data_IF_137160368147
#
_entry.id   IF_137160368147
#
_cell.length_a   1.000
_cell.length_b   1.000
_cell.length_c   1.000
_cell.angle_alpha   90.00
_cell.angle_beta   90.00
_cell.angle_gamma   90.00
#
_symmetry.space_group_name_H-M   'P 1'
#
loop_
_entity.id
_entity.type
_entity.pdbx_description
1 polymer ?
#
# COMPACT_ATOMS: atom_id res chain seq x y z
N UNK A 1 25.73 -4.45 1.79
CA UNK A 1 25.58 -4.21 1.84
C UNK A 1 25.01 -3.35 0.95
N UNK A 2 24.12 -3.30 1.62
CA UNK A 2 23.39 -2.80 1.13
C UNK A 2 22.98 -1.95 0.05
N UNK A 3 23.53 -2.41 -1.37
CA UNK A 3 22.76 -1.60 -1.92
C UNK A 3 21.70 -2.17 -2.41
N UNK A 4 21.22 -2.71 -2.15
CA UNK A 4 20.03 -4.06 -2.70
C UNK A 4 19.02 -2.23 -2.12
N UNK A 5 19.31 -2.14 -1.76
CA UNK A 5 18.16 -1.31 -1.38
C UNK A 5 17.83 -0.05 -2.21
N UNK A 6 18.44 0.22 -2.93
CA UNK A 6 17.90 0.81 -3.96
C UNK A 6 16.64 0.77 -4.33
N UNK A 7 16.52 -0.42 -4.99
CA UNK A 7 15.27 -1.00 -5.28
C UNK A 7 14.50 -1.42 -4.46
N UNK A 8 13.24 -1.25 -4.23
CA UNK A 8 12.22 -1.98 -3.65
C UNK A 8 12.13 -3.92 -4.51
N UNK A 9 11.97 -4.72 -4.00
CA UNK A 9 11.30 -5.62 -4.25
C UNK A 9 9.66 -5.65 -4.51
N UNK A 10 9.32 -6.26 -5.86
CA UNK A 10 7.71 -6.29 -5.74
C UNK A 10 6.87 -6.27 -4.27
N UNK A 11 7.34 -7.40 -3.70
CA UNK A 11 6.98 -7.46 -2.46
C UNK A 11 6.80 -6.43 -1.43
N UNK A 12 8.50 -5.88 -1.32
CA UNK A 12 8.52 -4.53 -0.28
C UNK A 12 7.84 -3.54 -0.76
N UNK A 13 7.85 -3.13 -1.95
CA UNK A 13 7.11 -2.46 -2.95
C UNK A 13 5.17 -2.09 -2.37
N UNK A 14 4.61 -3.53 -2.30
CA UNK A 14 2.96 -3.89 -2.16
C UNK A 14 2.94 -3.74 -0.53
N UNK A 15 4.33 -3.72 -0.15
CA UNK A 15 4.36 -3.82 1.46
C UNK A 15 4.04 -1.94 1.98
N UNK A 16 4.88 -1.67 1.24
CA UNK A 16 4.76 0.20 1.20
C UNK A 16 3.28 0.62 1.09
N UNK A 17 3.31 0.07 0.17
CA UNK A 17 1.88 1.03 -0.41
C UNK A 17 0.43 0.31 0.99
N UNK A 18 0.89 -0.45 1.19
CA UNK A 18 0.02 -0.67 2.15
C UNK A 18 -0.14 0.03 3.37
N UNK A 19 1.22 0.22 4.00
CA UNK A 19 1.52 0.89 4.88
C UNK A 19 1.30 2.33 4.49
N UNK A 20 1.28 2.78 3.72
CA UNK A 20 0.60 4.39 3.15
C UNK A 20 -0.74 4.19 3.29
N UNK A 21 -1.45 3.34 2.49
CA UNK A 21 -3.07 3.05 2.70
C UNK A 21 -3.41 3.23 4.28
N UNK A 22 -3.14 2.54 4.76
CA UNK A 22 -3.22 2.33 6.53
C UNK A 22 -3.17 3.84 7.05
N UNK A 23 -2.16 4.64 6.88
CA UNK A 23 -1.99 5.52 7.22
C UNK A 23 -2.97 6.77 6.93
N UNK A 24 -3.46 6.73 5.62
CA UNK A 24 -4.52 7.09 4.67
C UNK A 24 -5.82 6.50 5.60
N UNK A 25 -6.41 5.74 5.96
CA UNK A 25 -7.19 5.30 6.56
C UNK A 25 -7.48 5.58 8.23
N UNK A 26 -6.45 5.42 8.47
CA UNK A 26 -6.04 6.22 9.96
C UNK A 26 -6.28 7.63 10.38
N UNK A 27 -5.74 8.09 9.08
CA UNK A 27 -5.51 9.94 9.51
C UNK A 27 -6.86 10.37 8.90
N UNK A 28 -7.54 10.00 7.67
CA UNK A 28 -8.50 10.71 6.81
C UNK A 28 -9.76 9.66 6.64
N UNK A 29 -9.78 8.32 6.74
CA UNK A 29 -10.24 7.63 6.66
C UNK A 29 -11.06 6.83 5.59
N UNK A 30 -11.69 5.63 5.17
CA UNK A 30 -11.55 4.73 4.25
C UNK A 30 -11.78 5.41 2.62
N UNK A 31 -12.20 6.49 2.66
CA UNK A 31 -12.51 7.21 1.62
C UNK A 31 -11.61 8.28 1.23
N UNK A 32 -10.39 8.18 2.08
CA UNK A 32 -9.28 8.66 1.76
C UNK A 32 -8.70 7.87 1.06
N UNK A 33 -8.68 6.43 1.03
CA UNK A 33 -7.44 5.27 0.98
C UNK A 33 -7.99 5.12 -1.00
N UNK A 34 -7.18 6.16 -1.98
CA UNK A 34 -7.63 5.82 -3.00
C UNK A 34 -6.01 5.52 -3.55
N UNK A 35 -5.98 5.09 -4.98
CA UNK A 35 -4.48 4.80 -5.61
C UNK A 35 -3.89 5.98 -5.68
N UNK A 36 -4.25 7.02 -6.07
CA UNK A 36 -3.90 8.26 -5.94
C UNK A 36 -3.24 8.90 -5.41
N UNK A 37 -3.86 8.84 -4.16
CA UNK A 37 -3.69 9.33 -2.65
C UNK A 37 -2.33 8.40 -2.22
N UNK A 38 -2.67 7.03 -2.10
CA UNK A 38 -1.55 6.29 -1.71
C UNK A 38 -0.31 6.75 -2.64
N UNK A 39 -0.60 6.74 -3.74
CA UNK A 39 0.63 6.92 -5.09
C UNK A 39 1.47 8.31 -4.52
N UNK A 40 1.10 9.07 -4.49
CA UNK A 40 1.16 10.38 -4.12
C UNK A 40 2.48 10.28 -2.88
N UNK A 41 1.51 9.76 -1.53
CA UNK A 41 2.28 9.80 -0.30
C UNK A 41 3.60 9.08 -0.79
N UNK A 42 3.58 7.93 -1.43
CA UNK A 42 4.64 6.84 -2.02
C UNK A 42 5.90 7.47 -2.35
N UNK A 43 5.35 8.33 -3.29
CA UNK A 43 6.23 8.85 -4.50
C UNK A 43 6.02 8.38 -5.13
N UNK A 44 5.55 7.18 -5.76
CA UNK A 44 4.95 6.49 -7.07
C UNK A 44 4.29 6.87 -7.69
N UNK A 45 4.52 6.36 -8.87
CA UNK A 45 3.18 6.29 -9.96
C UNK A 45 1.89 5.41 -9.59
N UNK A 46 0.57 6.15 -10.24
CA UNK A 46 -0.63 5.94 -10.17
C UNK A 46 -0.54 4.25 -10.84
N UNK A 47 0.29 4.44 -11.89
CA UNK A 47 0.21 3.01 -12.83
C UNK A 47 0.81 1.89 -11.77
N UNK A 48 1.88 2.31 -11.30
CA UNK A 48 2.80 1.49 -10.42
C UNK A 48 1.36 0.65 -9.21
N UNK A 49 0.53 1.32 -8.70
CA UNK A 49 0.10 0.55 -7.60
C UNK A 49 -1.07 0.05 -8.87
N UNK A 50 -2.12 0.41 -9.83
CA UNK A 50 -2.53 -0.07 -10.70
C UNK A 50 -1.91 -1.64 -10.82
N UNK A 51 -1.14 -1.92 -11.00
CA UNK A 51 0.12 -3.17 -11.84
C UNK A 51 0.08 -4.00 -10.36
N UNK A 52 0.31 -3.53 -9.24
CA UNK A 52 0.14 -4.35 -8.16
C UNK A 52 -1.28 -4.71 -7.54
N UNK A 53 -2.13 -3.80 -7.58
CA UNK A 53 -3.63 -3.43 -6.68
C UNK A 53 -4.67 -4.52 -7.91
N UNK A 54 -4.77 -3.59 -8.89
CA UNK A 54 -5.65 -3.79 -10.06
C UNK A 54 -6.82 -2.73 -10.25
N UNK A 55 -7.06 -2.08 -8.50
CA UNK A 55 -7.62 -1.01 -8.62
C UNK A 55 -7.90 -0.43 -7.39
N UNK A 56 -8.87 0.53 -7.24
CA UNK A 56 -8.77 1.01 -6.01
C UNK A 56 -8.97 0.05 -5.10
N UNK A 57 -10.61 -0.76 -5.34
CA UNK A 57 -11.30 -1.84 -4.40
C UNK A 57 -10.06 -2.97 -4.25
N UNK A 58 -9.07 -3.34 -5.21
CA UNK A 58 -8.17 -4.48 -5.04
C UNK A 58 -7.35 -3.87 -3.81
N UNK A 59 -6.89 -2.73 -4.16
CA UNK A 59 -6.50 -2.16 -2.98
C UNK A 59 -6.96 -2.04 -1.62
N UNK A 60 -7.80 -2.09 -1.27
CA UNK A 60 -8.93 -1.97 -0.39
C UNK A 60 -8.74 -3.03 0.62
N UNK A 61 -9.59 -4.12 -0.46
CA UNK A 61 -9.12 -5.23 -0.55
C UNK A 61 -8.13 -6.04 0.81
N UNK A 62 -6.82 -5.94 -0.03
CA UNK A 62 -5.65 -6.13 0.26
C UNK A 62 -5.26 -5.14 1.42
N UNK A 63 -5.74 -3.79 1.77
CA UNK A 63 -5.36 -3.21 2.97
C UNK A 63 -5.87 -4.10 4.32
N UNK A 64 -7.52 -4.17 3.93
CA UNK A 64 -8.33 -5.22 5.07
C UNK A 64 -7.77 -6.56 5.31
N UNK A 65 -7.52 -7.43 4.59
CA UNK A 65 -6.87 -8.23 4.62
C UNK A 65 -5.27 -8.48 5.61
N UNK A 66 -4.26 -7.18 5.21
CA UNK A 66 -2.88 -7.33 5.81
C UNK A 66 -3.42 -6.70 7.12
N UNK A 67 -4.70 -5.94 7.65
CA UNK A 67 -4.70 -5.53 8.69
C UNK A 67 -5.48 -6.71 10.12
N UNK A 68 -6.08 -7.71 8.72
CA UNK A 68 -6.34 -8.96 9.69
C UNK A 68 -5.37 -9.51 10.14
N UNK A 69 -4.49 -10.05 9.03
CA UNK A 69 -3.49 -10.97 9.61
C UNK A 69 -2.78 -10.31 10.72
N UNK A 70 -2.50 -9.09 10.92
CA UNK A 70 -1.46 -8.54 12.05
C UNK A 70 -2.40 -8.54 13.24
N UNK A 71 -3.88 -8.47 13.24
CA UNK A 71 -4.27 -9.22 14.46
C UNK A 71 -4.29 -10.58 14.64
N UNK A 72 -4.23 -11.27 13.62
CA UNK A 72 -4.02 -12.57 13.83
C UNK A 72 -2.55 -13.12 14.57
N UNK A 73 -1.50 -12.24 14.17
CA UNK A 73 -0.41 -12.40 14.11
C UNK A 73 -0.13 -12.18 15.96
N UNK A 74 -0.94 -11.74 16.73
CA UNK A 74 -0.38 -11.01 17.71
C UNK A 74 -0.76 -12.08 18.36
#
# INVERSE_FOLDING_TARGET
MSLAKRRLSPEASRSAALDAARDLLIEAGPQAVTLKAVSARMGRTHANLLHHFGSAAGLQQALMAAMAERITEE
#
